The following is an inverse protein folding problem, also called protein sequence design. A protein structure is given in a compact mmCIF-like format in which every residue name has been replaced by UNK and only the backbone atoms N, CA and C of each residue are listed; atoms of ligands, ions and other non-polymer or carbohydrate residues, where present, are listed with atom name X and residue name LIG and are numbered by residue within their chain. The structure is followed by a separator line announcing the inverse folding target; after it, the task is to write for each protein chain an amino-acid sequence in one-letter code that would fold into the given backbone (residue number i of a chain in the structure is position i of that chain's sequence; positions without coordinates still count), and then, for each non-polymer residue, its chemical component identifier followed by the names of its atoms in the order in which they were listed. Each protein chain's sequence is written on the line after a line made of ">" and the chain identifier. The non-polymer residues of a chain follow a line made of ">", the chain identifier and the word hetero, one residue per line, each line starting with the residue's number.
data_IF_802176163731
#
_entry.id   IF_802176163731
#
_cell.length_a   1.000
_cell.length_b   1.000
_cell.length_c   1.000
_cell.angle_alpha   90.00
_cell.angle_beta   90.00
_cell.angle_gamma   90.00
#
_symmetry.space_group_name_H-M   'P 1'
#
loop_
_entity.id
_entity.type
_entity.pdbx_description
1 polymer ?
#
# COMPACT_ATOMS: atom_id res chain seq x y z
N UNK A 1 -23.53 -6.40 32.41
CA UNK A 1 -22.96 -5.35 31.43
C UNK A 1 -22.68 -6.03 30.03
N UNK A 2 -23.36 -5.98 28.94
CA UNK A 2 -23.31 -6.45 27.11
C UNK A 2 -21.81 -6.70 27.07
N UNK A 3 -21.37 -7.96 26.92
CA UNK A 3 -19.93 -8.08 26.32
C UNK A 3 -20.64 -8.24 25.16
N UNK A 4 -20.15 -6.64 24.20
CA UNK A 4 -20.10 -6.44 22.61
C UNK A 4 -18.97 -7.20 21.71
N UNK A 5 -19.58 -8.46 21.25
CA UNK A 5 -18.86 -9.70 20.52
C UNK A 5 -18.10 -8.94 19.41
N UNK A 6 -17.96 -7.72 19.12
CA UNK A 6 -17.18 -7.15 17.62
C UNK A 6 -16.12 -6.56 18.37
N UNK A 7 -14.78 -7.03 18.47
CA UNK A 7 -13.79 -6.36 19.12
C UNK A 7 -13.54 -5.00 18.69
N UNK A 8 -12.62 -4.19 19.05
CA UNK A 8 -12.47 -2.97 18.60
C UNK A 8 -12.29 -3.09 17.66
N UNK A 9 -12.94 -2.34 16.29
CA UNK A 9 -12.39 -1.92 14.89
C UNK A 9 -11.07 -1.65 14.76
N UNK A 10 -10.16 -2.64 14.27
CA UNK A 10 -8.26 -1.92 13.65
C UNK A 10 -8.45 -0.81 13.42
N UNK A 11 -7.80 -0.18 13.82
CA UNK A 11 -7.41 1.66 13.38
C UNK A 11 -7.16 1.37 12.22
N UNK A 12 -8.28 2.11 11.47
CA UNK A 12 -8.14 2.47 10.26
C UNK A 12 -7.66 3.68 10.01
N UNK A 13 -7.25 4.92 10.60
CA UNK A 13 -6.65 5.84 10.47
C UNK A 13 -5.60 5.64 9.79
N UNK A 14 -5.45 6.70 8.16
CA UNK A 14 -4.19 6.68 7.42
C UNK A 14 -3.21 7.12 8.57
N UNK A 15 -1.78 6.83 7.98
CA UNK A 15 -0.74 7.43 8.40
C UNK A 15 0.01 8.12 7.62
N UNK A 16 0.40 9.47 7.75
CA UNK A 16 0.91 10.46 6.69
C UNK A 16 2.44 9.62 6.69
N UNK A 17 3.07 9.26 5.49
CA UNK A 17 4.09 9.32 5.27
C UNK A 17 5.11 10.28 4.46
N UNK A 18 6.22 11.04 4.94
CA UNK A 18 7.00 11.51 4.06
C UNK A 18 8.40 11.06 3.39
N UNK A 19 8.63 10.66 2.22
CA UNK A 19 9.59 10.13 1.96
C UNK A 19 10.42 10.86 0.90
N UNK A 20 11.38 11.00 1.34
CA UNK A 20 12.67 11.56 -0.08
C UNK A 20 12.73 10.35 -1.17
N UNK A 21 12.50 10.61 -2.71
CA UNK A 21 12.72 9.76 -3.41
C UNK A 21 13.78 10.50 -4.65
N UNK A 22 14.83 9.59 -4.75
CA UNK A 22 15.66 9.82 -5.50
C UNK A 22 15.27 10.40 -7.40
N UNK A 23 15.35 11.08 -7.82
CA UNK A 23 15.25 11.24 -9.13
C UNK A 23 14.95 11.18 -10.44
N UNK A 24 15.35 9.61 -10.23
CA UNK A 24 15.30 8.74 -11.08
C UNK A 24 14.23 8.08 -10.80
N UNK A 25 13.65 7.26 -9.69
CA UNK A 25 12.67 6.84 -8.92
C UNK A 25 11.31 7.55 -9.65
N UNK A 26 11.45 9.28 -9.00
CA UNK A 26 10.26 9.91 -9.10
C UNK A 26 10.22 10.00 -10.96
N UNK A 27 10.99 10.07 -11.74
CA UNK A 27 10.74 10.15 -13.13
C UNK A 27 10.47 8.69 -13.59
N UNK A 28 10.63 7.76 -13.33
CA UNK A 28 10.01 6.73 -13.49
C UNK A 28 8.52 6.00 -12.61
N UNK A 29 7.90 6.60 -11.88
CA UNK A 29 6.79 6.58 -11.34
C UNK A 29 6.05 7.47 -11.99
N UNK A 30 6.52 8.51 -12.80
CA UNK A 30 5.92 9.61 -13.39
C UNK A 30 5.11 8.94 -14.77
N UNK A 31 6.16 8.26 -15.16
CA UNK A 31 5.51 7.29 -16.62
C UNK A 31 5.31 6.41 -16.69
N UNK A 32 4.75 5.35 -14.53
CA UNK A 32 3.82 4.49 -14.57
C UNK A 32 2.94 5.24 -14.48
N UNK A 33 2.39 6.39 -14.23
CA UNK A 33 0.58 7.23 -14.24
C UNK A 33 0.76 7.30 -15.24
N UNK A 34 1.44 7.40 -16.53
CA UNK A 34 1.14 7.98 -18.22
C UNK A 34 0.87 6.13 -18.42
N UNK A 35 1.56 5.12 -18.05
CA UNK A 35 0.99 3.99 -18.51
C UNK A 35 -0.11 3.65 -18.19
N UNK A 36 -0.53 3.92 -17.03
CA UNK A 36 -1.59 3.15 -16.07
C UNK A 36 -2.92 4.38 -16.92
N UNK A 37 -2.58 5.52 -16.89
CA UNK A 37 -3.96 6.46 -17.33
C UNK A 37 -3.79 5.57 -18.98
N UNK A 38 -3.04 5.55 -19.92
CA UNK A 38 -3.41 4.72 -21.05
C UNK A 38 -3.41 3.20 -21.27
N UNK A 39 -3.44 2.56 -20.02
CA UNK A 39 -3.57 1.14 -19.73
C UNK A 39 -5.78 1.06 -19.00
N UNK A 40 -5.76 2.15 -18.59
CA UNK A 40 -7.10 2.08 -17.74
C UNK A 40 -8.01 3.50 -18.55
N UNK A 41 -7.54 4.24 -19.14
CA UNK A 41 -8.22 5.34 -19.34
C UNK A 41 -8.26 6.29 -18.29
N UNK A 42 -7.78 6.45 -16.87
CA UNK A 42 -7.69 6.99 -15.78
C UNK A 42 -6.63 7.46 -15.24
N UNK A 43 -6.72 8.68 -15.31
CA UNK A 43 -5.51 9.56 -14.60
C UNK A 43 -5.54 9.94 -13.18
N UNK A 44 -4.27 9.14 -12.50
CA UNK A 44 -5.05 8.59 -11.07
C UNK A 44 -3.12 9.26 -10.46
N UNK A 45 -3.04 10.00 -9.93
CA UNK A 45 -2.38 10.66 -8.89
C UNK A 45 -1.19 9.65 -8.38
N UNK A 46 -0.20 9.75 -8.96
CA UNK A 46 1.19 8.94 -8.27
C UNK A 46 1.01 8.96 -6.66
N UNK A 47 0.76 9.54 -5.78
CA UNK A 47 0.22 9.64 -4.67
C UNK A 47 -0.58 8.39 -3.95
N UNK A 48 -1.80 8.39 -4.83
CA UNK A 48 -2.90 7.66 -4.78
C UNK A 48 -2.34 6.17 -5.25
N UNK A 49 -1.87 6.18 -6.38
CA UNK A 49 -1.19 4.71 -6.72
C UNK A 49 -0.07 3.98 -6.04
N UNK A 50 0.96 5.04 -4.98
CA UNK A 50 2.12 4.50 -4.44
C UNK A 50 1.37 3.48 -3.37
N UNK A 51 0.44 3.95 -2.43
CA UNK A 51 -0.14 2.99 -1.11
C UNK A 51 -0.77 1.15 -2.37
N UNK A 52 -1.16 1.33 -3.08
CA UNK A 52 -1.79 0.25 -3.91
C UNK A 52 -0.38 -0.93 -4.33
N UNK A 53 0.71 0.11 -5.07
CA UNK A 53 1.93 -0.31 -5.48
C UNK A 53 2.96 -1.26 -4.71
N UNK A 54 2.70 -0.54 -3.24
CA UNK A 54 3.42 -0.66 -1.63
C UNK A 54 3.01 -2.16 -1.59
N UNK A 55 1.41 -2.02 -1.09
CA UNK A 55 0.31 -3.40 -1.12
C UNK A 55 0.59 -4.68 -1.54
N UNK A 56 0.20 -4.31 -3.07
CA UNK A 56 0.91 -5.37 -4.13
C UNK A 56 2.04 -5.78 -3.82
N UNK A 57 3.38 -4.97 -3.75
CA UNK A 57 4.75 -5.47 -3.18
C UNK A 57 4.99 -6.48 -2.47
N UNK A 58 3.89 -5.68 -0.65
CA UNK A 58 4.31 -6.76 0.21
C UNK A 58 3.27 -7.62 -0.21
N UNK A 59 2.36 -7.95 -1.15
CA UNK A 59 1.44 -9.00 -1.02
C UNK A 59 2.53 -10.55 -2.16
N UNK A 60 3.44 -9.85 -2.96
CA UNK A 60 3.90 -10.77 -3.75
C UNK A 60 4.69 -11.22 -3.34
N UNK A 61 5.53 -10.59 -2.38
CA UNK A 61 6.77 -11.37 -1.36
C UNK A 61 6.17 -12.36 -1.00
N UNK A 62 6.93 -13.51 -0.95
CA UNK A 62 6.64 -14.78 -0.15
C UNK A 62 7.54 -14.78 1.08
N UNK A 63 8.08 -14.37 1.06
CA UNK A 63 9.36 -14.38 2.42
C UNK A 63 8.44 -13.61 3.49
N UNK A 64 8.13 -12.17 2.74
CA UNK A 64 7.75 -11.49 3.56
C UNK A 64 6.20 -11.60 4.58
N UNK A 65 5.45 -12.29 3.51
CA UNK A 65 4.47 -13.45 4.15
C UNK A 65 4.20 -14.34 4.90
N UNK A 66 5.53 -15.14 4.99
CA UNK A 66 5.89 -15.47 6.10
C UNK A 66 6.38 -15.26 7.55
N UNK A 67 6.87 -14.44 7.06
CA UNK A 67 7.72 -13.56 7.91
C UNK A 67 6.68 -12.89 8.86
N UNK A 68 5.20 -12.48 8.15
CA UNK A 68 3.97 -11.69 8.74
C UNK A 68 3.24 -13.03 9.62
N UNK A 69 2.93 -13.81 8.91
CA UNK A 69 2.48 -15.06 9.45
C UNK A 69 3.14 -15.38 10.90
N UNK A 70 4.36 -15.79 10.89
CA UNK A 70 5.10 -16.04 11.86
C UNK A 70 5.22 -15.00 13.26
N UNK A 71 4.76 -13.68 13.15
CA UNK A 71 4.61 -12.69 13.94
C UNK A 71 2.87 -12.63 15.01
N UNK A 72 2.19 -13.40 14.41
CA UNK A 72 0.80 -12.95 14.58
C UNK A 72 0.19 -14.34 15.26
N UNK A 73 0.90 -15.31 15.51
CA UNK A 73 0.30 -16.53 16.46
C UNK A 73 0.71 -16.24 17.65
N UNK A 74 -0.27 -15.46 18.70
CA UNK A 74 -1.35 -15.65 19.52
C UNK A 74 -2.56 -14.91 19.51
#
# INVERSE_FOLDING_TARGET
>A
MADIKLPRLPDRTPVKLTILLSPQLHADLGRYSEAYEAAYGKQEGIAELIPFMLASFLESDPAFRRARKGRGGD
#
